data_IF_518570894055
#
_entry.id   IF_518570894055
#
_cell.length_a   1.000
_cell.length_b   1.000
_cell.length_c   1.000
_cell.angle_alpha   90.00
_cell.angle_beta   90.00
_cell.angle_gamma   90.00
#
_symmetry.space_group_name_H-M   'P 1'
#
loop_
_entity.id
_entity.type
_entity.pdbx_description
1 polymer ?
#
# COMPACT_ATOMS: atom_id res chain seq x y z
N UNK A 1 2.09 -2.92 -35.31
CA UNK A 1 2.72 -3.20 -34.00
C UNK A 1 4.24 -2.49 -34.37
N UNK A 2 5.07 -2.00 -33.50
CA UNK A 2 6.00 -1.43 -33.82
C UNK A 2 7.30 -2.63 -32.51
N UNK A 3 8.80 -2.55 -33.56
CA UNK A 3 9.36 -3.57 -32.88
C UNK A 3 10.04 -3.85 -31.68
N UNK A 4 10.26 -2.04 -31.47
CA UNK A 4 10.25 -1.91 -30.18
C UNK A 4 9.24 -1.93 -29.15
N UNK A 5 7.96 -2.23 -29.01
CA UNK A 5 7.00 -2.55 -28.49
C UNK A 5 6.76 -4.42 -27.98
N UNK A 6 7.79 -5.27 -29.57
CA UNK A 6 8.07 -6.22 -29.06
C UNK A 6 9.08 -6.55 -27.57
N UNK A 7 10.15 -5.57 -28.08
CA UNK A 7 11.22 -6.01 -27.53
C UNK A 7 11.10 -5.40 -25.55
N UNK A 8 9.92 -4.60 -25.58
CA UNK A 8 9.83 -4.50 -24.11
C UNK A 8 8.72 -5.64 -23.75
N UNK A 9 8.02 -6.36 -24.52
CA UNK A 9 7.15 -7.50 -24.74
C UNK A 9 7.95 -8.42 -23.99
N UNK A 10 9.11 -8.95 -24.72
CA UNK A 10 10.58 -10.07 -23.65
C UNK A 10 11.28 -9.72 -23.00
N UNK A 11 11.30 -8.26 -22.66
CA UNK A 11 12.17 -8.06 -21.35
C UNK A 11 11.53 -8.56 -20.01
N UNK A 12 10.05 -8.07 -20.38
CA UNK A 12 9.28 -8.43 -19.10
C UNK A 12 8.85 -9.95 -18.93
N UNK A 13 9.59 -10.63 -19.65
CA UNK A 13 9.15 -12.03 -19.54
C UNK A 13 10.80 -12.67 -18.76
N UNK A 14 11.92 -12.19 -18.66
CA UNK A 14 12.83 -13.07 -18.02
C UNK A 14 13.03 -12.46 -16.68
N UNK A 15 12.55 -12.21 -15.52
CA UNK A 15 13.20 -11.84 -14.25
C UNK A 15 12.19 -12.95 -13.27
N UNK A 16 12.05 -14.08 -13.08
CA UNK A 16 11.36 -14.80 -11.87
C UNK A 16 12.78 -15.23 -11.06
N UNK A 17 12.47 -14.67 -9.95
CA UNK A 17 13.04 -15.33 -9.18
C UNK A 17 13.26 -14.07 -7.29
N UNK A 18 13.46 -12.68 -7.74
CA UNK A 18 13.90 -11.57 -6.86
C UNK A 18 13.04 -11.01 -5.93
N UNK A 19 11.63 -11.03 -6.29
CA UNK A 19 10.98 -10.15 -5.74
C UNK A 19 10.17 -11.16 -4.27
N UNK A 20 10.85 -11.48 -3.10
CA UNK A 20 10.67 -11.54 -2.02
C UNK A 20 9.59 -10.58 -1.90
N UNK A 21 8.37 -11.21 -1.03
CA UNK A 21 7.49 -10.60 -0.20
C UNK A 21 7.85 -10.05 0.70
N UNK A 22 8.27 -8.33 0.78
CA UNK A 22 9.22 -7.52 1.32
C UNK A 22 7.98 -7.72 2.97
N UNK A 23 8.40 -8.33 4.06
CA UNK A 23 7.69 -8.53 5.29
C UNK A 23 8.85 -7.92 5.92
N UNK A 24 8.68 -7.80 7.33
CA UNK A 24 9.55 -7.54 8.30
C UNK A 24 10.60 -8.66 8.50
N UNK A 25 12.11 -8.19 8.98
CA UNK A 25 12.62 -9.85 9.30
C UNK A 25 12.91 -10.06 10.50
N UNK A 26 12.97 -11.35 11.08
CA UNK A 26 12.98 -11.38 12.65
C UNK A 26 14.68 -10.26 13.19
N UNK A 27 15.73 -10.12 12.37
CA UNK A 27 16.60 -9.76 12.46
C UNK A 27 15.82 -8.19 12.88
N UNK A 28 15.18 -7.69 12.06
CA UNK A 28 14.77 -5.86 12.40
C UNK A 28 13.64 -6.10 13.59
N UNK A 29 12.85 -6.97 13.85
CA UNK A 29 11.92 -7.55 14.83
C UNK A 29 12.63 -7.45 16.53
N UNK A 30 13.88 -7.85 16.47
CA UNK A 30 14.84 -7.67 17.34
C UNK A 30 15.51 -6.49 17.80
N UNK A 31 15.82 -6.04 16.56
CA UNK A 31 16.58 -4.65 16.52
C UNK A 31 14.93 -3.36 17.30
N UNK A 32 13.64 -3.57 17.28
CA UNK A 32 13.10 -2.93 17.58
C UNK A 32 13.15 -3.16 19.40
N UNK A 33 12.63 -4.10 19.49
CA UNK A 33 12.76 -4.77 21.20
C UNK A 33 13.90 -3.95 21.92
N UNK A 34 15.52 -3.97 20.90
CA UNK A 34 16.15 -3.68 21.98
C UNK A 34 16.56 -1.89 21.83
N UNK A 35 15.63 -1.25 20.47
CA UNK A 35 15.73 0.01 20.25
C UNK A 35 14.87 0.66 20.87
N UNK A 36 14.71 2.17 20.32
CA UNK A 36 14.35 2.89 21.00
C UNK A 36 12.67 3.87 19.35
N UNK A 37 12.60 5.05 19.52
CA UNK A 37 11.33 5.47 18.15
C UNK A 37 12.59 6.12 17.07
N UNK A 38 13.89 6.15 17.08
CA UNK A 38 14.70 6.16 15.89
C UNK A 38 14.68 4.56 15.39
N UNK A 39 14.58 3.46 16.06
CA UNK A 39 14.80 2.38 15.66
C UNK A 39 13.55 2.14 14.05
N UNK A 40 12.06 2.40 14.93
CA UNK A 40 10.97 2.48 14.37
C UNK A 40 10.89 3.32 13.13
N UNK A 41 11.35 4.33 13.21
CA UNK A 41 11.70 5.36 12.06
C UNK A 41 12.94 4.82 11.13
N UNK A 42 13.59 4.85 11.36
CA UNK A 42 14.64 4.00 10.45
C UNK A 42 13.92 2.40 9.87
N UNK A 43 13.15 1.66 10.72
CA UNK A 43 12.63 0.72 9.60
C UNK A 43 11.31 1.48 8.94
N UNK A 44 10.58 1.97 9.61
CA UNK A 44 9.47 2.77 8.57
C UNK A 44 10.30 3.09 7.14
N UNK A 45 11.65 4.32 7.04
CA UNK A 45 11.90 4.54 5.86
C UNK A 45 12.78 3.21 4.97
N UNK A 46 13.01 2.38 5.54
CA UNK A 46 13.30 1.06 4.92
C UNK A 46 12.16 0.23 4.12
N UNK A 47 11.43 -0.13 5.03
CA UNK A 47 10.35 -0.79 4.49
C UNK A 47 9.43 -0.01 3.15
N UNK A 48 9.71 1.61 3.20
CA UNK A 48 9.08 2.40 1.99
C UNK A 48 10.13 2.16 1.03
N UNK A 49 11.39 2.09 1.12
CA UNK A 49 12.75 2.27 0.09
C UNK A 49 12.46 1.14 -0.33
N UNK A 50 12.27 -0.24 0.36
CA UNK A 50 11.95 -1.21 -0.30
C UNK A 50 10.70 -1.82 -0.80
N UNK A 51 9.44 -1.65 -0.25
CA UNK A 51 8.24 -2.33 -0.65
C UNK A 51 8.22 -1.25 -2.14
N UNK A 52 8.74 -2.61 -3.17
CA UNK A 52 8.49 -2.49 -4.81
C UNK A 52 7.23 -2.10 -4.83
N UNK A 53 5.98 -2.20 -4.43
CA UNK A 53 4.62 -1.89 -4.57
C UNK A 53 4.48 -0.27 -4.18
N UNK A 54 5.13 -0.14 -3.22
CA UNK A 54 5.03 1.30 -2.86
C UNK A 54 5.73 2.67 -3.99
N UNK A 55 6.96 2.19 -4.49
CA UNK A 55 7.84 2.56 -5.82
C UNK A 55 7.16 2.76 -6.95
N UNK A 56 6.66 1.15 -7.40
CA UNK A 56 5.82 1.39 -8.30
C UNK A 56 4.98 2.40 -8.31
N UNK A 57 4.11 2.34 -7.24
CA UNK A 57 2.56 3.17 -7.02
C UNK A 57 3.36 4.67 -7.42
N UNK A 58 3.94 4.98 -6.57
CA UNK A 58 4.72 6.56 -6.64
C UNK A 58 5.15 7.03 -7.73
N UNK A 59 5.95 5.89 -8.49
CA UNK A 59 6.62 5.76 -9.82
C UNK A 59 5.04 6.21 -10.67
N UNK A 60 4.20 5.98 -10.67
CA UNK A 60 2.96 5.90 -11.39
C UNK A 60 2.12 7.53 -11.15
N UNK A 61 2.05 7.22 -10.24
CA UNK A 61 1.37 9.03 -9.61
C UNK A 61 2.60 9.91 -10.21
N UNK A 62 3.71 10.20 -10.08
CA UNK A 62 4.74 11.42 -10.44
C UNK A 62 5.06 11.31 -11.90
N UNK A 63 4.14 10.11 -12.60
CA UNK A 63 4.92 10.15 -14.25
C UNK A 63 4.68 11.55 -14.94
N UNK A 64 3.17 11.54 -14.94
CA UNK A 64 2.66 12.53 -15.55
C UNK A 64 2.84 13.99 -14.92
N UNK A 65 3.14 14.13 -13.38
CA UNK A 65 3.08 14.97 -12.37
C UNK A 65 4.33 16.07 -13.04
N UNK A 66 4.32 17.21 -13.77
CA UNK A 66 5.31 17.87 -13.69
C UNK A 66 5.03 19.73 -13.31
N UNK A 67 4.48 20.00 -12.14
CA UNK A 67 3.85 21.01 -11.45
C UNK A 67 4.53 20.28 -9.82
N UNK A 68 5.01 20.84 -9.50
CA UNK A 68 5.87 20.39 -7.82
C UNK A 68 4.76 21.12 -7.03
N UNK A 69 3.35 21.99 -7.31
CA UNK A 69 2.46 21.77 -6.52
C UNK A 69 1.29 20.56 -6.54
N UNK A 70 1.19 20.53 -7.66
CA UNK A 70 0.51 19.02 -8.03
C UNK A 70 1.12 17.92 -7.42
N UNK A 71 2.58 17.59 -7.35
CA UNK A 71 3.12 16.85 -6.46
C UNK A 71 3.23 16.86 -5.32
N UNK A 72 2.73 18.26 -4.47
CA UNK A 72 2.69 18.06 -3.02
C UNK A 72 1.45 17.39 -3.03
N UNK A 73 0.23 18.27 -3.98
CA UNK A 73 -1.14 17.83 -3.66
C UNK A 73 -1.21 16.54 -3.50
N UNK A 74 -0.53 15.83 -4.30
CA UNK A 74 -0.79 14.30 -4.39
C UNK A 74 -0.18 13.42 -3.50
N UNK A 75 0.74 13.80 -3.15
CA UNK A 75 1.92 13.29 -2.03
C UNK A 75 0.83 13.76 -0.54
N UNK A 76 0.43 14.87 -0.37
CA UNK A 76 -0.53 14.86 1.21
C UNK A 76 -1.52 14.24 0.73
N UNK A 77 -2.50 14.19 -0.27
CA UNK A 77 -3.04 13.26 -0.25
C UNK A 77 -3.59 12.04 0.10
N UNK A 78 -2.31 11.14 -0.36
CA UNK A 78 -1.64 9.97 -0.16
C UNK A 78 -1.35 9.62 1.45
N UNK A 79 -0.43 10.82 2.01
CA UNK A 79 0.39 10.70 3.19
C UNK A 79 -1.02 11.09 4.01
N UNK A 80 -2.09 11.59 4.06
CA UNK A 80 -3.33 12.09 4.99
C UNK A 80 -4.39 10.41 5.09
N UNK A 81 -4.60 10.13 3.74
CA UNK A 81 -5.64 8.69 3.90
C UNK A 81 -4.76 7.62 5.08
N UNK A 82 -3.11 7.85 4.07
CA UNK A 82 -2.43 6.21 4.59
C UNK A 82 -2.31 6.83 6.54
N UNK A 83 -2.19 8.32 6.77
CA UNK A 83 -2.01 7.93 8.35
C UNK A 83 -3.26 7.73 8.84
N UNK A 84 -4.41 8.12 8.39
CA UNK A 84 -5.99 7.98 9.09
C UNK A 84 -5.60 6.44 9.04
N UNK A 85 -5.96 5.72 8.23
CA UNK A 85 -5.84 4.25 8.10
C UNK A 85 -5.11 3.70 9.36
N UNK A 86 -3.57 3.65 9.07
CA UNK A 86 -2.67 3.23 9.66
C UNK A 86 -3.09 3.63 11.15
N UNK A 87 -3.41 4.53 11.53
CA UNK A 87 -3.47 4.72 13.35
C UNK A 87 -4.80 3.98 13.91
N UNK A 88 -5.81 4.27 12.98
CA UNK A 88 -7.04 4.13 12.85
C UNK A 88 -7.16 2.66 13.44
N UNK A 89 -6.48 1.64 12.42
CA UNK A 89 -6.67 0.45 11.91
C UNK A 89 -6.07 -0.59 12.98
N UNK A 90 -4.53 0.43 13.45
CA UNK A 90 -3.85 -0.27 14.69
C UNK A 90 -4.35 -0.07 16.27
N UNK A 91 -5.36 1.09 16.36
CA UNK A 91 -5.71 1.00 17.75
C UNK A 91 -6.99 0.61 17.86
N UNK A 92 -7.62 0.22 16.69
CA UNK A 92 -9.52 -0.74 16.88
C UNK A 92 -8.53 -1.79 16.91
N UNK A 93 -7.58 -2.57 16.72
CA UNK A 93 -6.99 -4.00 16.04
C UNK A 93 -7.73 -4.51 15.37
N UNK A 94 -8.08 -3.58 14.32
CA UNK A 94 -8.74 -3.76 12.90
C UNK A 94 -7.36 -4.71 11.90
N UNK A 95 -7.96 -5.58 11.59
CA UNK A 95 -6.70 -6.73 10.88
C UNK A 95 -7.75 -7.61 9.33
N UNK A 96 -6.24 -8.19 8.93
CA UNK A 96 -6.86 -8.33 7.81
C UNK A 96 -5.67 -9.94 7.22
N UNK A 97 -5.98 -10.57 6.05
CA UNK A 97 -5.03 -11.44 5.76
C UNK A 97 -4.21 -10.11 5.09
N UNK A 98 -3.43 -10.07 5.32
CA UNK A 98 -1.99 -9.24 4.35
C UNK A 98 -1.59 -9.47 2.89
N UNK A 99 -2.02 -10.77 2.68
CA UNK A 99 -2.16 -11.23 1.64
C UNK A 99 -3.20 -10.56 0.40
N UNK A 100 -4.37 -10.46 1.11
CA UNK A 100 -5.40 -9.92 -0.38
C UNK A 100 -5.35 -8.33 0.31
N UNK A 101 -4.83 -7.84 1.42
CA UNK A 101 -4.32 -6.38 1.87
C UNK A 101 -3.63 -5.87 -0.29
N UNK A 102 -2.38 -6.18 0.09
CA UNK A 102 -1.24 -6.79 -0.73
C UNK A 102 -1.48 -6.55 -2.27
N UNK A 103 -2.61 -7.61 -2.24
CA UNK A 103 -2.97 -7.80 -3.78
C UNK A 103 -4.04 -6.90 -4.04
N UNK A 104 -5.06 -5.96 -3.39
CA UNK A 104 -5.69 -4.46 -3.32
C UNK A 104 -4.94 -3.34 -4.16
N UNK A 105 -3.72 -3.61 -2.96
CA UNK A 105 -2.20 -2.97 -3.46
C UNK A 105 -2.10 -2.92 -4.47
N UNK A 106 -1.58 -3.83 -5.04
CA UNK A 106 -1.39 -4.36 -6.72
C UNK A 106 -2.34 -3.80 -7.13
N UNK A 107 -3.77 -3.54 -7.55
CA UNK A 107 -4.90 -3.04 -8.08
C UNK A 107 -4.59 -1.68 -8.05
N UNK A 108 -4.14 -1.22 -7.21
CA UNK A 108 -3.60 0.56 -7.51
C UNK A 108 -2.97 1.05 -8.29
N UNK A 109 -1.83 0.00 -8.46
CA UNK A 109 -0.72 0.48 -9.49
C UNK A 109 -1.63 0.16 -10.48
N UNK A 110 -2.11 -1.07 -11.06
CA UNK A 110 -2.24 -1.69 -12.31
C UNK A 110 -3.39 -0.27 -12.77
N UNK A 111 -4.54 0.59 -11.69
CA UNK A 111 -5.36 0.91 -11.95
C UNK A 111 -4.36 2.59 -12.43
N UNK A 112 -3.66 2.86 -11.82
CA UNK A 112 -2.92 4.02 -12.26
C UNK A 112 -2.00 3.81 -13.37
N UNK A 113 -1.45 2.80 -13.93
CA UNK A 113 -0.61 2.48 -15.33
C UNK A 113 -2.20 2.42 -16.06
N UNK A 114 -3.17 2.00 -16.11
CA UNK A 114 -4.26 2.56 -16.79
C UNK A 114 -4.71 3.26 -17.05
N UNK A 115 -5.12 4.38 -16.47
CA UNK A 115 -5.33 5.55 -16.05
C UNK A 115 -4.26 6.97 -16.84
N UNK A 116 -3.07 6.53 -16.33
CA UNK A 116 -1.46 7.15 -17.40
C UNK A 116 -1.53 6.59 -18.84
N UNK A 117 -2.07 5.69 -19.42
CA UNK A 117 -2.40 5.49 -20.59
C UNK A 117 -3.20 5.62 -21.19
N UNK A 118 -4.35 6.21 -20.49
CA UNK A 118 -5.61 7.16 -21.04
C UNK A 118 -6.70 6.43 -21.21
N UNK A 119 -6.48 4.64 -20.76
CA UNK A 119 -7.03 4.00 -20.56
C UNK A 119 -8.80 3.79 -20.82
N UNK A 120 -8.94 5.15 -19.49
CA UNK A 120 -10.69 5.69 -19.76
C UNK A 120 -11.11 5.86 -20.90
N UNK A 121 -10.56 7.02 -21.22
CA UNK A 121 -10.49 7.90 -22.08
C UNK A 121 -10.69 6.96 -24.32
N UNK A 122 -9.97 5.80 -23.64
CA UNK A 122 -9.98 4.59 -25.44
C UNK A 122 -10.94 3.58 -24.90
N UNK A 123 -11.02 3.07 -24.00
CA UNK A 123 -12.05 2.02 -23.72
C UNK A 123 -13.28 2.56 -23.09
N UNK A 124 -13.25 3.32 -22.59
CA UNK A 124 -14.73 3.32 -21.60
C UNK A 124 -15.45 4.74 -22.11
N UNK A 125 -15.06 5.34 -23.44
CA UNK A 125 -14.89 6.92 -23.53
C UNK A 125 -15.34 8.04 -22.53
N UNK A 126 -15.05 8.21 -21.25
CA UNK A 126 -15.02 8.76 -19.95
C UNK A 126 -13.60 9.17 -19.71
N UNK A 127 -14.02 10.64 -18.96
CA UNK A 127 -13.28 11.27 -18.21
C UNK A 127 -12.41 10.32 -17.15
N UNK A 128 -10.92 10.67 -16.71
CA UNK A 128 -10.44 9.86 -15.73
C UNK A 128 -11.50 9.92 -14.57
N UNK A 129 -11.45 8.95 -13.18
CA UNK A 129 -11.77 9.53 -12.01
C UNK A 129 -10.92 10.78 -11.67
N UNK A 130 -11.78 11.71 -10.30
CA UNK A 130 -10.77 12.50 -10.00
C UNK A 130 -9.81 11.72 -9.22
N UNK A 131 -8.50 11.96 -9.82
CA UNK A 131 -7.13 12.06 -9.77
C UNK A 131 -6.75 11.69 -7.84
N UNK A 132 -6.85 12.84 -7.51
CA UNK A 132 -6.70 13.43 -5.96
C UNK A 132 -8.05 12.35 -5.11
N UNK A 133 -9.16 12.31 -5.25
CA UNK A 133 -9.82 11.23 -4.67
C UNK A 133 -9.13 9.69 -4.49
N UNK A 134 -8.59 9.35 -5.72
CA UNK A 134 -8.60 8.52 -6.00
C UNK A 134 -6.93 8.18 -5.21
N UNK A 135 -5.91 9.03 -5.70
CA UNK A 135 -5.05 9.06 -4.80
C UNK A 135 -5.06 9.02 -2.99
N UNK A 136 -5.92 9.60 -2.86
CA UNK A 136 -6.59 9.14 -1.20
C UNK A 136 -7.20 7.83 -0.89
N UNK A 137 -8.22 7.50 -1.25
CA UNK A 137 -8.50 6.19 -1.17
C UNK A 137 -7.14 5.00 -1.60
N UNK A 138 -6.44 5.18 -2.00
CA UNK A 138 -5.19 4.33 -2.50
C UNK A 138 -4.17 4.78 -0.86
N UNK A 139 -4.15 5.48 -0.67
CA UNK A 139 -3.62 6.42 0.81
C UNK A 139 -4.21 5.27 1.84
N UNK A 140 -5.48 5.17 2.24
CA UNK A 140 -6.64 4.38 2.57
C UNK A 140 -5.90 2.81 3.14
N UNK A 141 -5.93 2.71 1.90
CA UNK A 141 -5.38 1.12 1.18
C UNK A 141 -4.33 0.59 1.88
N UNK A 142 -3.38 1.37 1.47
CA UNK A 142 -1.83 1.38 1.64
C UNK A 142 -1.70 1.44 2.79
N UNK A 143 -2.68 2.66 3.57
CA UNK A 143 -1.80 2.47 5.31
C UNK A 143 -2.71 1.47 6.04
N UNK A 144 -3.75 1.47 5.81
CA UNK A 144 -4.32 -0.41 6.21
C UNK A 144 -3.27 -1.47 6.09
N UNK A 145 -3.06 -2.11 5.14
CA UNK A 145 -2.04 -2.59 4.39
C UNK A 145 -0.72 -2.82 5.61
N UNK A 146 -0.28 -1.50 6.19
CA UNK A 146 0.94 -1.37 6.34
C UNK A 146 0.73 -1.65 7.84
N UNK A 147 -0.62 -1.30 8.63
CA UNK A 147 -1.42 -1.58 9.63
C UNK A 147 -1.16 -2.75 9.84
N UNK A 148 -1.88 -3.39 8.87
CA UNK A 148 -1.78 -4.89 9.20
C UNK A 148 -0.79 -6.21 9.51
N UNK A 149 0.75 -5.68 8.79
CA UNK A 149 1.88 -5.36 9.40
C UNK A 149 2.48 -5.18 10.33
N UNK A 150 2.11 -4.05 10.90
CA UNK A 150 2.85 -3.28 11.95
C UNK A 150 2.08 -3.49 13.38
N UNK A 151 1.13 -4.24 13.17
CA UNK A 151 0.53 -4.85 14.31
C UNK A 151 1.18 -6.43 14.89
N UNK A 152 1.97 -7.08 13.52
CA UNK A 152 2.92 -7.90 13.88
C UNK A 152 3.80 -7.64 14.41
N UNK A 153 3.99 -6.28 15.11
CA UNK A 153 5.71 -5.69 15.70
C UNK A 153 5.04 -5.87 17.26
N UNK A 154 6.31 -6.16 18.08
CA UNK A 154 6.16 -5.93 19.43
C UNK A 154 5.90 -4.08 19.73
N UNK A 155 4.45 -3.86 19.67
CA UNK A 155 4.21 -2.47 19.84
C UNK A 155 4.16 -1.61 21.25
N UNK A 156 3.80 -3.44 22.62
CA UNK A 156 3.92 -3.19 24.00
C UNK A 156 2.51 -2.57 24.11
N UNK A 157 2.16 -3.24 25.26
CA UNK A 157 1.24 -2.77 25.75
C UNK A 157 0.42 -1.64 26.46
N UNK A 158 1.44 -0.56 26.56
CA UNK A 158 1.16 1.09 26.71
C UNK A 158 0.90 1.70 25.32
N UNK A 159 -0.38 2.30 25.75
CA UNK A 159 -0.69 2.75 24.36
C UNK A 159 -0.41 3.92 24.28
N UNK A 160 0.30 5.09 25.01
CA UNK A 160 0.98 6.31 24.61
C UNK A 160 2.10 5.59 23.85
N UNK A 161 2.92 4.45 24.53
CA UNK A 161 4.31 4.17 23.68
C UNK A 161 3.95 3.86 22.50
N UNK A 162 2.88 2.78 22.43
CA UNK A 162 2.57 2.55 21.53
C UNK A 162 2.21 2.89 19.81
N UNK A 163 1.34 4.45 20.12
CA UNK A 163 1.27 5.60 19.73
C UNK A 163 2.34 6.46 19.32
N UNK A 164 3.50 6.35 20.37
CA UNK A 164 4.94 6.74 19.62
C UNK A 164 5.78 6.07 19.08
N UNK A 165 5.57 4.76 18.46
CA UNK A 165 6.05 4.01 17.86
C UNK A 165 5.52 3.84 16.81
N UNK A 166 4.20 4.24 16.57
CA UNK A 166 3.48 4.44 15.25
C UNK A 166 3.77 5.46 14.66
N UNK A 167 3.87 6.51 15.17
CA UNK A 167 4.16 7.97 14.93
C UNK A 167 5.59 8.23 14.11
N UNK A 168 6.91 7.34 14.89
CA UNK A 168 7.88 7.16 14.37
C UNK A 168 7.84 6.58 13.45
N UNK A 169 7.70 5.03 13.45
CA UNK A 169 7.66 4.68 11.96
C UNK A 169 7.05 5.31 10.83
N UNK A 170 5.83 6.10 11.06
CA UNK A 170 5.53 6.85 9.88
C UNK A 170 6.14 8.09 9.61
N UNK A 171 7.02 8.69 10.50
CA UNK A 171 7.83 9.49 10.09
C UNK A 171 8.91 9.29 9.75
N UNK A 172 9.27 7.59 9.92
CA UNK A 172 10.38 7.07 8.37
C UNK A 172 9.73 7.19 7.33
N UNK A 173 8.59 6.28 7.46
CA UNK A 173 7.75 5.93 5.98
C UNK A 173 7.81 7.53 5.32
N UNK A 174 7.61 8.47 5.14
CA UNK A 174 7.21 9.83 4.77
C UNK A 174 9.10 10.30 4.79
N UNK A 175 10.02 10.06 5.47
CA UNK A 175 11.24 10.67 5.20
C UNK A 175 11.41 9.75 3.89
N UNK A 176 11.16 8.22 3.09
CA UNK A 176 11.31 7.06 2.90
C UNK A 176 11.11 8.20 1.31
N UNK A 177 9.70 8.03 1.49
CA UNK A 177 8.66 8.63 0.49
C UNK A 177 9.56 9.82 -0.27
N UNK A 178 9.62 10.58 0.58
CA UNK A 178 10.55 12.07 0.02
C UNK A 178 11.77 11.77 -0.57
N UNK A 179 12.39 11.22 0.45
CA UNK A 179 13.85 10.87 -0.68
C UNK A 179 13.51 10.16 -2.00
N UNK A 180 12.71 8.56 -2.26
CA UNK A 180 12.62 8.05 -3.47
C UNK A 180 11.97 9.29 -4.47
N UNK A 181 10.95 10.27 -3.98
CA UNK A 181 9.91 11.00 -4.65
C UNK A 181 10.87 11.83 -5.33
N UNK A 182 11.68 12.33 -4.58
CA UNK A 182 13.62 13.20 -5.19
C UNK A 182 14.10 12.66 -6.18
N UNK A 183 14.47 10.97 -5.56
CA UNK A 183 15.13 10.58 -6.45
C UNK A 183 14.27 10.39 -8.09
N UNK A 184 13.28 9.97 -7.95
CA UNK A 184 12.22 9.34 -9.35
C UNK A 184 12.25 10.78 -10.16
N UNK A 185 11.93 12.28 -9.48
CA UNK A 185 11.56 13.19 -10.17
C UNK A 185 12.76 14.01 -10.85
N UNK A 186 13.75 13.51 -9.86
CA UNK A 186 15.38 14.21 -10.97
C UNK A 186 15.37 12.97 -12.32
N UNK A 187 15.31 12.12 -11.91
CA UNK A 187 15.31 10.91 -13.10
C UNK A 187 14.09 11.29 -14.26
N UNK A 188 13.21 11.51 -13.85
CA UNK A 188 11.70 11.90 -14.80
C UNK A 188 12.20 13.10 -15.44
N UNK A 189 12.63 14.11 -14.70
CA UNK A 189 13.50 15.22 -15.50
C UNK A 189 14.08 15.49 -16.28
N UNK A 190 15.35 14.48 -16.09
CA UNK A 190 16.27 14.24 -17.15
C UNK A 190 15.76 13.52 -18.49
N UNK A 191 14.78 12.28 -18.03
CA UNK A 191 14.20 11.68 -19.06
C UNK A 191 13.21 12.20 -20.06
N UNK A 192 12.73 12.91 -19.42
CA UNK A 192 11.67 14.07 -20.35
C UNK A 192 12.13 14.81 -21.56
N UNK A 193 13.77 14.96 -21.27
CA UNK A 193 13.98 15.92 -22.39
C UNK A 193 14.39 14.79 -23.73
N UNK A 194 14.34 13.75 -23.82
CA UNK A 194 14.46 12.73 -24.80
C UNK A 194 13.20 12.68 -25.72
N UNK A 195 13.65 12.92 -27.19
CA UNK A 195 12.10 12.98 -27.74
C UNK A 195 11.92 11.74 -28.22
N UNK A 196 12.35 10.43 -27.47
CA UNK A 196 11.64 9.35 -27.65
C UNK A 196 10.42 9.25 -25.96
N UNK A 197 10.02 10.49 -25.80
CA UNK A 197 9.98 10.09 -24.53
C UNK A 197 8.74 10.08 -24.54
N UNK A 198 7.32 10.08 -25.21
CA UNK A 198 6.02 10.02 -25.27
C UNK A 198 6.02 8.17 -25.50
N UNK A 199 6.91 7.48 -26.46
CA UNK A 199 6.72 6.54 -26.91
C UNK A 199 7.13 5.55 -25.72
N UNK A 200 8.40 6.21 -24.93
CA UNK A 200 8.71 5.40 -23.62
C UNK A 200 7.95 5.28 -22.56
N UNK A 201 7.30 6.10 -22.32
CA UNK A 201 5.84 6.57 -21.36
C UNK A 201 4.99 5.51 -21.39
N UNK A 202 4.42 5.29 -22.51
CA UNK A 202 3.46 4.06 -23.17
C UNK A 202 4.09 2.71 -22.21
N UNK A 203 5.17 2.66 -22.99
CA UNK A 203 6.03 1.66 -22.52
C UNK A 203 6.32 1.37 -21.48
N UNK A 204 6.85 2.29 -19.80
CA UNK A 204 6.86 2.64 -18.63
C UNK A 204 5.63 1.96 -18.60
N UNK A 205 4.48 3.40 -18.42
CA UNK A 205 2.84 2.05 -18.09
C UNK A 205 2.49 1.08 -18.29
N UNK A 206 2.82 0.38 -19.55
CA UNK A 206 2.49 -0.62 -20.11
C UNK A 206 3.31 -1.87 -18.95
N UNK A 207 4.39 -1.84 -18.88
CA UNK A 207 4.85 -2.57 -17.92
C UNK A 207 5.16 -1.90 -16.12
N UNK A 208 4.68 -0.85 -15.86
CA UNK A 208 3.74 -1.07 -14.81
C UNK A 208 2.75 -1.95 -14.36
N UNK A 209 1.97 -1.73 -15.10
CA UNK A 209 0.66 -1.95 -15.66
C UNK A 209 0.49 -4.15 -14.72
N UNK A 210 1.68 -4.64 -16.04
CA UNK A 210 2.14 -5.66 -15.70
C UNK A 210 3.14 -5.94 -14.61
N UNK A 211 3.78 -5.56 -14.48
CA UNK A 211 4.35 -5.96 -12.51
C UNK A 211 3.20 -5.20 -11.22
N UNK A 212 2.39 -4.86 -11.76
CA UNK A 212 0.71 -4.54 -10.71
C UNK A 212 0.28 -5.84 -10.83
N UNK A 213 0.08 -6.79 -12.54
CA UNK A 213 -0.29 -7.91 -12.34
C UNK A 213 0.62 -9.09 -11.99
N UNK A 214 1.78 -8.68 -12.05
CA UNK A 214 2.75 -10.16 -11.34
C UNK A 214 2.80 -9.73 -9.94
N UNK A 215 2.44 -8.84 -9.79
CA UNK A 215 2.40 -8.58 -7.93
C UNK A 215 1.22 -9.20 -7.49
N UNK A 216 0.26 -9.06 -8.33
CA UNK A 216 -1.32 -9.29 -7.93
C UNK A 216 -1.49 -11.03 -8.00
N UNK A 217 -1.19 -11.37 -8.87
CA UNK A 217 -0.85 -12.78 -9.36
C UNK A 217 0.26 -13.40 -7.73
N UNK A 218 1.24 -12.73 -7.41
CA UNK A 218 2.36 -13.23 -6.38
C UNK A 218 1.43 -13.28 -4.72
N UNK A 219 0.63 -12.53 -4.66
CA UNK A 219 0.02 -12.06 -3.71
C UNK A 219 -1.08 -13.12 -3.16
N UNK A 220 -2.13 -13.18 -4.69
CA UNK A 220 -2.71 -14.07 -4.60
C UNK A 220 -2.32 -15.60 -3.97
N UNK A 221 -0.97 -15.68 -5.06
CA UNK A 221 -0.46 -17.18 -4.57
C UNK A 221 0.08 -17.36 -3.10
N UNK A 222 0.25 -16.43 -2.76
CA UNK A 222 0.84 -16.18 -1.14
C UNK A 222 -0.18 -16.81 -0.56
N UNK A 223 -1.99 -16.24 -0.98
CA UNK A 223 -2.89 -16.77 -0.26
C UNK A 223 -3.34 -17.61 -0.07
N UNK A 224 -3.18 -18.51 -1.54
CA UNK A 224 -3.44 -19.76 -1.74
C UNK A 224 -2.69 -21.01 -0.91
N UNK A 225 -1.75 -20.34 -0.70
CA UNK A 225 -0.59 -21.40 -0.02
C UNK A 225 -0.32 -20.90 1.34
N UNK A 226 -1.20 -20.05 2.20
CA UNK A 226 -0.76 -19.80 3.19
C UNK A 226 -1.18 -21.14 3.83
N UNK A 227 0.23 -21.14 4.63
CA UNK A 227 -0.05 -22.44 6.07
C UNK A 227 -1.05 -21.86 6.98
N UNK A 228 -1.42 -20.88 7.37
CA UNK A 228 -2.17 -20.69 8.52
C UNK A 228 -3.33 -19.66 7.96
N UNK A 229 -4.75 -20.31 7.37
CA UNK A 229 -5.73 -19.26 6.52
C UNK A 229 -6.57 -19.14 7.98
N UNK A 230 -6.19 -18.93 8.75
CA UNK A 230 -6.90 -19.01 10.01
C UNK A 230 -6.88 -17.72 11.04
N UNK A 231 -5.36 -17.26 11.03
CA UNK A 231 -4.71 -16.21 12.08
C UNK A 231 -5.24 -14.93 11.92
N UNK A 232 -5.57 -14.48 11.11
CA UNK A 232 -6.14 -13.16 10.69
C UNK A 232 -7.26 -13.40 9.65
N UNK A 233 -8.85 -14.09 9.74
CA UNK A 233 -9.54 -14.06 9.40
C UNK A 233 -10.64 -13.26 10.23
N UNK A 234 -11.92 -12.38 9.77
CA UNK A 234 -12.21 -11.51 10.52
C UNK A 234 -13.01 -12.04 11.86
N UNK A 235 -12.50 -11.74 13.11
CA UNK A 235 -13.09 -11.78 14.28
C UNK A 235 -14.78 -12.70 14.20
N UNK A 236 -14.77 -13.59 13.67
CA UNK A 236 -15.89 -14.52 13.81
C UNK A 236 -16.67 -14.48 15.39
N UNK A 237 -15.55 -15.03 16.27
CA UNK A 237 -16.09 -15.21 17.77
C UNK A 237 -16.21 -13.64 18.15
N UNK A 238 -15.26 -13.06 17.97
CA UNK A 238 -15.40 -11.59 18.82
C UNK A 238 -17.20 -10.77 17.95
N UNK A 239 -17.32 -10.77 16.90
CA UNK A 239 -18.72 -10.95 16.28
C UNK A 239 -19.93 -11.80 16.58
N UNK A 240 -19.56 -12.77 16.92
CA UNK A 240 -20.49 -14.26 17.56
C UNK A 240 -20.93 -13.28 19.35
N UNK A 241 -19.67 -12.98 19.99
CA UNK A 241 -19.70 -12.33 21.49
C UNK A 241 -20.94 -11.28 21.34
N UNK A 242 -20.55 -10.34 20.55
CA UNK A 242 -21.08 -9.18 20.05
C UNK A 242 -23.06 -9.27 20.39
N UNK A 243 -22.93 -10.37 19.09
CA UNK A 243 -24.64 -10.74 19.35
C UNK A 243 -25.50 -11.21 20.83
N UNK A 244 -24.41 -12.72 21.30
CA UNK A 244 -25.04 -12.92 22.35
C UNK A 244 -25.05 -11.77 23.67
N UNK A 245 -23.50 -10.79 23.91
CA UNK A 245 -24.19 -10.16 24.52
C UNK A 245 -25.48 -8.68 24.53
N UNK A 246 -25.64 -8.22 23.10
CA UNK A 246 -26.93 -7.88 22.87
C UNK A 246 -28.29 -9.06 22.80
N UNK A 247 -28.46 -10.04 22.74
CA UNK A 247 -29.29 -10.86 23.19
C UNK A 247 -29.23 -11.24 24.59
N UNK A 248 -28.44 -11.11 25.43
CA UNK A 248 -28.67 -10.92 26.82
C UNK A 248 -29.04 -9.22 27.28
N UNK A 249 -28.61 -8.21 26.78
CA UNK A 249 -28.95 -6.82 26.94
C UNK A 249 -30.72 -6.68 26.62
N UNK A 250 -31.69 -7.41 25.68
CA UNK A 250 -32.35 -7.23 26.07
C UNK A 250 -33.48 -7.50 27.17
N UNK A 251 -34.58 -6.36 27.37
CA UNK A 251 -35.21 -6.43 28.40
C UNK A 251 -36.09 -7.88 28.46
N UNK A 252 -36.17 -9.06 29.76
CA UNK A 252 -36.63 -9.74 30.02
C UNK A 252 -38.09 -9.74 30.06
N UNK A 253 -39.13 -9.51 29.37
CA UNK A 253 -40.70 -9.02 29.52
C UNK A 253 -41.24 -9.97 30.21
N UNK A 254 -40.90 -10.88 31.14
CA UNK A 254 -41.22 -11.18 32.03
C UNK A 254 -40.89 -10.97 33.47
N UNK A 255 -40.07 -10.10 33.69
CA UNK A 255 -39.10 -9.37 34.57
C UNK A 255 -39.95 -8.18 35.45
N UNK A 256 -41.01 -7.66 34.54
CA UNK A 256 -41.97 -6.77 34.92
C UNK A 256 -43.40 -6.98 35.45
N UNK A 257 -43.34 -8.30 35.89
CA UNK A 257 -44.77 -8.74 36.05
C UNK A 257 -44.72 -9.07 37.76
N UNK A 258 -43.73 -8.76 38.13
CA UNK A 258 -43.61 -9.04 39.92
C UNK A 258 -43.80 -7.63 40.88
#
# INVERSE_FOLDING_TARGET
MNPLSRAATLAAFIAPSLAFAHGISEADKQAMLAGGYLQYAVLGAKHMLTGYDHLLFLFGVVFFLTKFRDVAKFVTAFTLGHCITLILATFWGITWNYWLVDAVIALTVIYKGFDNNGGFQRHFDMKSPNLVAAVFAFGLIHGFGLSTRLQQLPLGDDKMAMLGRILSFNVGVEVGQIAALSAMLVVLAAWRRRPNFPKLAVAANTALMFAGGLLLLMQLHGYAHDADPGGFRFPEEEHKHLHEDLDLAKPDPTRDNL
#
